data_IF_578717425245
#
_entry.id   IF_578717425245
#
_cell.length_a   1.000
_cell.length_b   1.000
_cell.length_c   1.000
_cell.angle_alpha   90.00
_cell.angle_beta   90.00
_cell.angle_gamma   90.00
#
_symmetry.space_group_name_H-M   'P 1'
#
loop_
_entity.id
_entity.type
_entity.pdbx_description
1 polymer ?
#
# COMPACT_ATOMS: atom_id res chain seq x y z
N UNK A 1 -47.78 -9.60 -8.10
CA UNK A 1 -47.49 -10.77 -8.00
C UNK A 1 -45.67 -10.99 -8.06
N UNK A 2 -45.22 -10.32 -6.91
CA UNK A 2 -43.54 -10.94 -6.77
C UNK A 2 -43.53 -12.54 -6.71
N UNK A 3 -42.92 -12.79 -7.92
CA UNK A 3 -42.57 -14.35 -7.88
C UNK A 3 -41.32 -14.24 -7.03
N UNK A 4 -41.40 -14.85 -5.65
CA UNK A 4 -40.25 -15.24 -5.06
C UNK A 4 -39.22 -16.41 -5.49
N UNK A 5 -38.45 -15.93 -6.63
CA UNK A 5 -37.10 -16.56 -6.75
C UNK A 5 -37.26 -17.34 -5.69
N UNK A 6 -36.42 -18.79 -5.67
CA UNK A 6 -35.88 -19.58 -5.09
C UNK A 6 -34.75 -19.91 -5.24
N UNK A 7 -34.14 -18.53 -4.76
CA UNK A 7 -32.49 -18.44 -4.78
C UNK A 7 -32.19 -19.28 -3.69
N UNK A 8 -31.78 -20.45 -4.18
CA UNK A 8 -30.98 -21.28 -3.22
C UNK A 8 -29.50 -20.17 -2.83
N UNK A 9 -29.42 -20.14 -1.75
CA UNK A 9 -28.23 -20.28 -1.43
C UNK A 9 -26.98 -20.04 -2.03
N UNK A 10 -26.60 -21.38 -3.13
CA UNK A 10 -25.68 -21.33 -3.43
C UNK A 10 -25.12 -20.56 -5.28
N UNK A 11 -26.68 -19.89 -5.44
CA UNK A 11 -26.59 -19.67 -6.74
C UNK A 11 -25.96 -17.79 -6.94
N UNK A 12 -24.57 -18.63 -7.31
CA UNK A 12 -23.20 -17.28 -7.10
C UNK A 12 -23.77 -16.63 -8.60
N UNK A 13 -24.99 -16.03 -8.84
CA UNK A 13 -24.85 -15.68 -10.58
C UNK A 13 -24.66 -13.96 -9.99
N UNK A 14 -23.92 -14.01 -11.20
CA UNK A 14 -23.06 -12.52 -11.14
C UNK A 14 -24.60 -11.36 -11.45
N UNK A 15 -24.15 -10.26 -10.87
CA UNK A 15 -25.45 -9.38 -11.83
C UNK A 15 -24.51 -9.16 -13.38
N UNK A 16 -23.68 -9.40 -13.69
CA UNK A 16 -23.36 -9.41 -15.12
C UNK A 16 -23.25 -10.72 -15.80
N UNK A 17 -23.75 -10.81 -16.75
CA UNK A 17 -23.76 -12.64 -17.85
C UNK A 17 -22.20 -12.80 -18.24
N UNK A 18 -21.48 -11.84 -18.03
CA UNK A 18 -19.96 -12.16 -18.30
C UNK A 18 -18.89 -13.46 -17.66
N UNK A 19 -19.42 -13.10 -16.58
CA UNK A 19 -18.87 -14.12 -15.13
C UNK A 19 -19.34 -15.40 -15.37
N UNK A 20 -20.49 -15.35 -15.65
CA UNK A 20 -21.41 -16.97 -15.54
C UNK A 20 -21.43 -17.61 -16.37
N UNK A 21 -20.23 -17.44 -17.14
CA UNK A 21 -19.54 -18.57 -18.58
C UNK A 21 -18.57 -18.77 -17.86
N UNK A 22 -17.74 -18.09 -16.38
CA UNK A 22 -16.53 -18.90 -16.05
C UNK A 22 -16.18 -19.83 -15.39
N UNK A 23 -15.75 -21.11 -15.68
CA UNK A 23 -16.22 -22.01 -14.77
C UNK A 23 -15.52 -21.97 -13.62
N UNK A 24 -15.03 -21.75 -12.93
CA UNK A 24 -14.54 -21.09 -11.54
C UNK A 24 -15.24 -20.31 -10.81
N UNK A 25 -16.33 -19.29 -11.10
CA UNK A 25 -17.13 -18.46 -11.05
C UNK A 25 -18.37 -18.83 -10.66
N UNK A 26 -18.52 -19.56 -11.34
CA UNK A 26 -20.26 -19.67 -11.91
C UNK A 26 -21.12 -20.53 -10.38
N UNK A 27 -20.13 -21.27 -10.13
CA UNK A 27 -20.84 -21.52 -8.63
C UNK A 27 -19.64 -21.44 -7.64
N UNK A 28 -19.37 -22.09 -6.53
CA UNK A 28 -18.95 -21.79 -5.12
C UNK A 28 -18.18 -23.79 -5.19
N UNK A 29 -18.97 -25.05 -6.02
CA UNK A 29 -18.47 -26.00 -5.85
C UNK A 29 -17.18 -26.32 -6.44
N UNK A 30 -16.70 -25.97 -7.53
CA UNK A 30 -15.53 -25.91 -8.44
C UNK A 30 -14.39 -25.19 -7.40
N UNK A 31 -14.77 -24.45 -6.27
CA UNK A 31 -13.62 -23.90 -5.41
C UNK A 31 -13.67 -24.50 -4.55
N UNK A 32 -14.44 -25.00 -3.69
CA UNK A 32 -14.59 -25.57 -2.81
C UNK A 32 -13.85 -27.11 -3.06
N UNK A 33 -14.18 -27.64 -4.05
CA UNK A 33 -13.77 -29.60 -4.56
C UNK A 33 -11.93 -28.78 -4.88
N UNK A 34 -11.62 -27.63 -5.03
CA UNK A 34 -10.65 -27.88 -5.23
C UNK A 34 -9.57 -27.68 -3.93
N UNK A 35 -10.62 -26.96 -2.75
CA UNK A 35 -9.53 -26.18 -1.70
C UNK A 35 -9.61 -28.31 -1.00
N UNK A 36 -11.04 -28.50 -0.74
CA UNK A 36 -10.81 -30.00 -0.21
C UNK A 36 -10.08 -30.96 -1.08
N UNK A 37 -9.48 -31.04 -2.04
CA UNK A 37 -8.82 -31.60 -2.93
C UNK A 37 -7.21 -31.45 -2.42
N UNK A 38 -7.03 -30.00 -2.36
CA UNK A 38 -5.48 -29.77 -2.15
C UNK A 38 -5.24 -29.89 -0.77
N UNK A 39 -6.55 -29.72 0.06
CA UNK A 39 -5.85 -30.43 1.59
C UNK A 39 -5.85 -31.90 1.87
N UNK A 40 -6.63 -32.82 0.99
CA UNK A 40 -6.32 -33.81 1.06
C UNK A 40 -5.42 -34.20 0.76
N UNK A 41 -5.00 -34.30 -0.53
CA UNK A 41 -3.00 -33.96 -0.96
C UNK A 41 -2.44 -33.94 0.41
N UNK A 42 -2.31 -32.20 0.39
CA UNK A 42 -1.33 -32.10 1.32
C UNK A 42 -1.21 -32.50 2.92
N UNK A 43 -2.44 -33.01 3.53
CA UNK A 43 -2.35 -33.44 4.64
C UNK A 43 -2.58 -34.96 5.07
N UNK A 44 -2.71 -36.07 4.14
CA UNK A 44 -2.94 -36.82 3.81
C UNK A 44 -2.14 -37.56 3.04
N UNK A 45 -2.44 -37.34 1.04
CA UNK A 45 -1.62 -37.86 0.43
C UNK A 45 0.02 -37.88 0.36
N UNK A 46 0.13 -36.34 0.38
CA UNK A 46 1.93 -36.10 0.38
C UNK A 46 2.54 -36.74 1.67
N UNK A 47 1.76 -36.64 2.75
CA UNK A 47 3.02 -37.28 3.81
C UNK A 47 2.86 -38.68 4.04
N UNK A 48 1.88 -39.24 3.13
CA UNK A 48 2.11 -40.98 3.40
C UNK A 48 2.65 -41.18 2.21
N UNK A 49 2.64 -40.53 1.45
CA UNK A 49 3.42 -40.81 0.07
C UNK A 49 5.21 -40.39 0.29
N UNK A 50 5.55 -39.46 1.41
CA UNK A 50 6.76 -39.01 1.99
C UNK A 50 7.14 -40.07 2.58
N UNK A 51 6.85 -40.54 3.59
CA UNK A 51 6.97 -41.30 4.51
C UNK A 51 8.30 -42.63 4.49
N UNK A 52 8.38 -42.90 2.92
CA UNK A 52 9.32 -43.90 2.68
C UNK A 52 10.44 -43.06 1.48
N UNK A 53 10.65 -41.97 1.56
CA UNK A 53 11.66 -41.29 0.39
C UNK A 53 11.97 -39.99 1.07
N UNK A 54 13.70 -39.77 0.25
CA UNK A 54 14.37 -38.86 1.22
C UNK A 54 13.30 -37.33 0.27
N UNK A 55 13.45 -36.34 1.36
CA UNK A 55 13.01 -34.96 0.70
C UNK A 55 13.57 -34.67 -0.85
N UNK A 56 12.57 -34.44 -1.47
CA UNK A 56 12.32 -34.01 -2.97
C UNK A 56 13.47 -32.60 -3.03
N UNK A 57 14.77 -32.78 -4.22
CA UNK A 57 15.49 -31.84 -4.38
C UNK A 57 14.94 -30.46 -5.39
N UNK A 58 14.09 -29.69 -4.34
CA UNK A 58 13.13 -29.05 -5.45
C UNK A 58 13.57 -27.62 -5.58
N UNK A 59 15.47 -27.60 -5.04
CA UNK A 59 16.09 -26.24 -5.56
C UNK A 59 15.85 -25.72 -6.72
N UNK A 60 16.12 -26.75 -8.01
CA UNK A 60 16.04 -26.08 -9.49
C UNK A 60 14.74 -25.69 -9.76
N UNK A 61 13.40 -26.91 -9.03
CA UNK A 61 12.40 -26.30 -9.73
C UNK A 61 11.61 -24.82 -8.86
N UNK A 62 12.32 -24.67 -7.90
CA UNK A 62 12.06 -23.39 -7.21
C UNK A 62 12.86 -22.18 -7.80
N UNK A 63 14.19 -22.17 -8.19
CA UNK A 63 14.54 -21.57 -8.93
C UNK A 63 13.96 -21.30 -10.60
N UNK A 64 13.23 -21.94 -11.05
CA UNK A 64 12.72 -21.77 -12.23
C UNK A 64 11.21 -20.84 -12.31
N UNK A 65 10.42 -21.53 -11.28
CA UNK A 65 9.61 -20.98 -10.72
C UNK A 65 9.52 -19.48 -10.36
N UNK A 66 10.48 -19.66 -10.11
CA UNK A 66 11.01 -17.73 -9.34
C UNK A 66 11.87 -17.03 -10.37
N UNK A 67 12.33 -17.77 -11.45
CA UNK A 67 12.60 -17.16 -12.75
C UNK A 67 11.60 -17.02 -13.41
N UNK A 68 10.65 -17.33 -13.79
CA UNK A 68 9.25 -17.49 -14.73
C UNK A 68 8.41 -16.33 -14.19
N UNK A 69 8.34 -16.28 -12.78
CA UNK A 69 7.43 -15.11 -12.14
C UNK A 69 8.54 -13.69 -12.31
N UNK A 70 9.61 -13.56 -12.28
CA UNK A 70 10.72 -12.84 -12.41
C UNK A 70 10.18 -12.11 -13.76
N UNK A 71 10.29 -13.43 -14.82
CA UNK A 71 9.32 -12.60 -16.29
C UNK A 71 8.65 -12.15 -16.70
N UNK A 72 7.20 -12.79 -16.05
CA UNK A 72 6.40 -12.21 -16.16
C UNK A 72 5.71 -11.06 -15.28
N UNK A 73 6.58 -10.70 -14.06
CA UNK A 73 6.41 -9.25 -13.94
C UNK A 73 7.02 -8.42 -14.19
N UNK A 74 8.08 -8.98 -14.56
CA UNK A 74 8.83 -8.05 -15.92
C UNK A 74 7.95 -7.50 -17.17
N UNK A 75 7.22 -8.04 -17.39
CA UNK A 75 6.25 -8.41 -18.90
C UNK A 75 5.40 -7.37 -18.35
N UNK A 76 4.32 -7.71 -17.09
CA UNK A 76 3.73 -6.73 -17.00
C UNK A 76 4.22 -5.21 -16.20
N UNK A 77 5.30 -5.79 -15.69
CA UNK A 77 5.60 -4.19 -15.24
C UNK A 77 6.17 -3.24 -16.47
N UNK A 78 6.47 -3.69 -17.41
CA UNK A 78 6.71 -3.01 -18.77
C UNK A 78 5.60 -2.64 -19.08
N UNK A 79 4.71 -3.18 -19.62
CA UNK A 79 3.11 -2.76 -20.10
C UNK A 79 2.66 -1.99 -19.19
N UNK A 80 2.62 -2.02 -17.69
CA UNK A 80 2.35 -1.28 -16.83
C UNK A 80 2.76 0.45 -17.25
N UNK A 81 4.41 0.30 -17.00
CA UNK A 81 4.91 1.60 -17.48
C UNK A 81 4.57 2.23 -18.85
N UNK A 82 4.52 1.18 -19.95
CA UNK A 82 3.69 1.82 -21.09
C UNK A 82 2.60 2.60 -20.94
N UNK A 83 1.46 1.70 -20.31
CA UNK A 83 0.47 2.16 -20.21
C UNK A 83 -0.06 3.94 -19.32
N UNK A 84 0.73 4.04 -17.87
CA UNK A 84 1.51 4.93 -17.29
C UNK A 84 2.23 6.22 -18.08
N UNK A 85 3.03 5.70 -19.24
CA UNK A 85 3.37 6.95 -19.97
C UNK A 85 2.32 7.28 -20.77
N UNK A 86 1.94 6.72 -21.16
CA UNK A 86 0.73 7.08 -22.19
C UNK A 86 -0.45 8.25 -21.56
N UNK A 87 -0.66 7.96 -19.94
CA UNK A 87 -1.89 8.64 -19.05
C UNK A 87 -0.59 9.78 -18.77
N UNK A 88 0.45 9.84 -18.65
CA UNK A 88 1.33 11.20 -18.29
C UNK A 88 1.71 10.96 -16.88
N UNK A 89 2.16 9.82 -16.42
CA UNK A 89 2.53 9.97 -14.89
C UNK A 89 4.00 9.37 -14.40
N UNK A 90 4.88 10.19 -15.41
CA UNK A 90 6.17 10.09 -14.61
C UNK A 90 6.62 11.21 -14.95
N UNK A 91 7.20 12.35 -14.00
CA UNK A 91 7.77 13.20 -13.92
C UNK A 91 9.11 13.26 -14.30
N UNK A 92 9.88 13.17 -15.20
CA UNK A 92 11.28 13.43 -15.89
C UNK A 92 12.53 13.73 -14.81
N UNK A 93 12.34 13.54 -13.51
CA UNK A 93 13.17 14.22 -12.56
C UNK A 93 13.39 13.20 -11.03
N UNK A 94 15.20 12.65 -10.77
CA UNK A 94 15.23 11.55 -9.93
C UNK A 94 15.04 12.70 -8.11
N UNK A 95 14.49 11.63 -7.42
CA UNK A 95 13.96 12.22 -6.36
C UNK A 95 14.49 10.85 -5.14
N UNK A 96 15.41 11.57 -4.67
CA UNK A 96 15.70 10.03 -3.40
C UNK A 96 14.71 10.71 -2.06
N UNK A 97 14.05 9.75 -1.75
CA UNK A 97 12.76 10.49 -0.62
C UNK A 97 12.07 9.79 0.28
N UNK A 98 12.07 10.17 1.25
CA UNK A 98 10.81 9.46 2.23
C UNK A 98 9.07 9.50 2.07
N UNK A 99 9.25 9.20 0.72
CA UNK A 99 8.11 9.70 -0.13
C UNK A 99 7.49 8.40 -1.01
N UNK A 100 8.08 6.94 -0.57
CA UNK A 100 7.28 6.06 -1.16
C UNK A 100 6.49 5.33 -0.15
N UNK A 101 5.99 5.87 1.13
CA UNK A 101 5.20 5.84 2.34
C UNK A 101 4.49 6.70 1.88
N UNK A 102 4.50 7.98 1.59
CA UNK A 102 3.66 8.78 0.87
C UNK A 102 2.90 8.57 -0.40
N UNK A 103 3.48 7.97 -1.39
CA UNK A 103 2.77 8.03 -2.42
C UNK A 103 2.21 5.92 -2.56
N UNK A 104 2.56 5.63 -1.76
CA UNK A 104 1.65 3.83 -0.98
C UNK A 104 0.51 4.50 -0.45
N UNK A 105 0.81 5.74 0.39
CA UNK A 105 -1.08 5.67 1.20
C UNK A 105 -1.05 6.84 -0.14
N UNK A 106 -0.94 7.66 -0.73
CA UNK A 106 -1.50 8.27 -2.64
C UNK A 106 -2.32 7.45 -3.15
N UNK A 107 -1.60 5.59 -3.37
CA UNK A 107 -1.99 5.28 -4.47
C UNK A 107 -3.14 4.60 -3.59
N UNK A 108 -2.96 4.12 -2.49
CA UNK A 108 -4.19 3.40 -1.73
C UNK A 108 -6.00 4.80 -1.97
N UNK A 109 -5.46 5.98 -1.11
CA UNK A 109 -6.40 6.68 -1.77
C UNK A 109 -7.05 6.89 -2.95
N UNK A 110 -6.20 6.77 -4.54
CA UNK A 110 -6.18 6.42 -5.71
C UNK A 110 -6.92 5.43 -6.22
N UNK A 111 -6.96 4.56 -5.25
CA UNK A 111 -7.66 3.37 -5.71
C UNK A 111 -8.77 3.15 -4.88
N UNK A 112 -8.82 3.63 -3.33
CA UNK A 112 -10.73 3.63 -2.73
C UNK A 112 -11.31 4.78 -3.97
N UNK A 113 -10.71 5.89 -4.28
CA UNK A 113 -11.45 6.87 -4.93
C UNK A 113 -11.84 6.19 -6.29
N UNK A 114 -11.04 5.27 -6.91
CA UNK A 114 -11.66 4.59 -8.31
C UNK A 114 -12.76 3.67 -8.04
N UNK A 115 -12.25 3.31 -6.91
CA UNK A 115 -13.71 1.79 -6.66
C UNK A 115 -15.16 2.74 -5.91
N UNK A 116 -14.99 4.10 -5.27
CA UNK A 116 -16.30 4.76 -5.43
C UNK A 116 -16.80 5.56 -6.57
N UNK A 117 -15.72 5.83 -7.10
CA UNK A 117 -16.13 6.56 -8.25
C UNK A 117 -16.73 5.49 -9.31
N UNK A 118 -16.30 4.18 -9.86
CA UNK A 118 -16.54 3.17 -10.22
C UNK A 118 -18.21 2.86 -9.71
N UNK A 119 -18.19 2.64 -8.15
CA UNK A 119 -19.56 2.56 -7.66
C UNK A 119 -20.63 3.51 -7.76
N UNK A 120 -20.20 5.08 -8.15
CA UNK A 120 -21.39 5.61 -8.51
C UNK A 120 -21.90 5.98 -9.99
N UNK A 121 -20.30 5.72 -10.89
CA UNK A 121 -20.60 5.54 -12.17
C UNK A 121 -21.26 4.87 -12.84
N UNK A 122 -21.00 3.42 -12.60
CA UNK A 122 -21.06 2.14 -12.79
C UNK A 122 -23.14 1.72 -12.40
N UNK A 123 -23.89 1.91 -13.12
CA UNK A 123 -25.06 1.53 -13.14
C UNK A 123 -25.25 0.03 -12.46
N UNK A 124 -24.29 -0.57 -12.73
CA UNK A 124 -24.46 -1.93 -11.74
C UNK A 124 -23.86 -2.31 -10.54
N UNK A 125 -25.18 -2.95 -9.77
CA UNK A 125 -24.86 -3.54 -8.13
C UNK A 125 -23.93 -3.96 -7.67
N UNK A 126 -22.61 -3.50 -7.19
CA UNK A 126 -21.88 -4.13 -6.95
C UNK A 126 -21.70 -5.23 -5.91
N UNK A 127 -21.13 -6.57 -6.23
CA UNK A 127 -21.45 -7.56 -4.63
C UNK A 127 -20.57 -6.27 -3.50
N UNK A 128 -21.57 -5.90 -2.90
CA UNK A 128 -21.27 -5.14 -1.08
C UNK A 128 -20.55 -5.54 -0.21
N UNK A 129 -20.67 -7.27 -0.25
CA UNK A 129 -19.69 -7.68 0.21
C UNK A 129 -18.06 -7.66 0.40
N UNK A 130 -17.74 -7.53 -1.33
CA UNK A 130 -16.33 -7.55 -1.39
C UNK A 130 -15.95 -5.96 -1.15
N UNK A 131 -17.22 -5.57 -2.10
CA UNK A 131 -16.85 -3.74 -1.74
C UNK A 131 -16.48 -3.45 0.04
N UNK A 132 -17.24 -3.95 0.80
CA UNK A 132 -17.21 -3.73 2.13
C UNK A 132 -15.80 -4.38 2.58
N UNK A 133 -15.42 -5.62 2.38
CA UNK A 133 -14.46 -6.14 2.73
C UNK A 133 -13.11 -5.24 2.01
N UNK A 134 -13.06 -4.65 1.26
CA UNK A 134 -12.28 -4.08 0.58
C UNK A 134 -12.24 -2.47 1.57
N UNK A 135 -12.67 -2.20 1.72
CA UNK A 135 -13.23 -1.10 2.36
C UNK A 135 -12.32 -0.88 4.01
N UNK A 136 -13.09 -2.00 4.88
CA UNK A 136 -12.43 -2.29 6.09
C UNK A 136 -11.09 -2.58 6.04
N UNK A 137 -10.43 -2.78 5.23
CA UNK A 137 -9.50 -4.03 5.05
C UNK A 137 -7.99 -2.44 4.55
N UNK A 138 -9.05 -0.95 3.76
CA UNK A 138 -7.93 -0.11 3.11
C UNK A 138 -7.86 1.06 4.49
N UNK A 139 -9.31 1.03 5.40
CA UNK A 139 -9.22 1.84 6.67
C UNK A 139 -8.37 1.23 7.43
N UNK A 140 -8.29 0.10 7.57
CA UNK A 140 -6.96 -0.63 7.93
C UNK A 140 -5.57 -0.22 8.16
N UNK A 141 -5.38 -0.58 6.90
CA UNK A 141 -4.04 0.12 6.69
C UNK A 141 -3.89 1.48 6.82
N UNK A 142 -4.59 2.64 6.15
CA UNK A 142 -4.70 3.56 6.16
C UNK A 142 -4.25 4.04 7.32
N UNK A 143 -5.22 3.56 8.65
CA UNK A 143 -4.68 3.44 10.08
C UNK A 143 -3.26 3.38 10.68
N UNK A 144 -3.09 2.14 10.09
CA UNK A 144 -2.02 1.13 10.30
C UNK A 144 -0.26 2.31 10.43
N UNK A 145 -0.48 2.44 8.68
CA UNK A 145 0.19 3.49 7.91
C UNK A 145 0.57 4.66 8.68
N UNK A 146 -0.51 5.03 8.79
CA UNK A 146 -1.19 6.97 9.75
C UNK A 146 -0.27 7.16 10.90
N UNK A 147 -0.56 6.07 11.54
CA UNK A 147 0.16 6.51 13.05
C UNK A 147 1.86 6.30 12.72
N UNK A 148 1.88 5.13 12.21
CA UNK A 148 3.51 5.23 11.98
C UNK A 148 4.18 6.51 11.20
N UNK A 149 3.16 6.98 9.90
CA UNK A 149 3.90 8.52 9.74
C UNK A 149 3.85 9.49 10.62
N UNK A 150 2.56 9.62 11.39
CA UNK A 150 3.24 10.59 12.17
C UNK A 150 4.14 10.53 13.74
N UNK A 151 4.33 9.13 13.82
CA UNK A 151 5.78 9.35 15.03
C UNK A 151 6.22 8.81 14.41
N UNK A 152 6.53 8.61 12.96
CA UNK A 152 8.25 8.45 12.71
C UNK A 152 8.51 9.88 11.69
N UNK A 153 7.87 10.33 11.41
CA UNK A 153 8.20 11.84 10.44
C UNK A 153 7.83 12.94 11.16
N UNK A 154 6.44 13.46 11.24
CA UNK A 154 5.83 14.47 11.83
C UNK A 154 6.39 14.67 13.09
N UNK A 155 6.23 14.03 13.97
CA UNK A 155 6.81 14.04 15.43
C UNK A 155 8.36 14.46 15.58
N UNK A 156 9.27 13.59 14.62
CA UNK A 156 10.55 13.72 14.12
C UNK A 156 11.42 14.66 13.69
N UNK A 157 9.83 15.31 12.82
CA UNK A 157 10.55 16.83 11.55
C UNK A 157 10.19 17.95 13.03
N UNK A 158 8.99 17.83 13.74
CA UNK A 158 8.83 18.96 14.33
C UNK A 158 9.47 19.15 15.49
N UNK A 159 10.40 17.99 16.03
CA UNK A 159 10.98 18.39 16.70
C UNK A 159 12.38 19.05 16.50
N UNK A 160 12.75 18.15 15.32
CA UNK A 160 14.11 18.93 14.71
C UNK A 160 13.91 20.78 14.27
N UNK A 161 12.36 21.28 14.14
CA UNK A 161 12.53 22.46 13.64
C UNK A 161 12.53 23.15 14.50
N UNK A 162 11.87 22.92 16.09
CA UNK A 162 11.93 23.44 17.21
C UNK A 162 13.45 23.73 17.74
N UNK A 163 14.15 22.37 17.42
CA UNK A 163 15.24 22.60 17.89
C UNK A 163 16.31 23.54 17.00
N UNK A 164 16.20 23.68 15.87
CA UNK A 164 16.19 24.93 14.72
C UNK A 164 16.07 26.42 15.31
N UNK A 165 14.92 26.25 15.69
CA UNK A 165 14.30 27.28 15.95
C UNK A 165 15.30 28.20 17.23
N UNK A 166 15.48 27.30 18.05
CA UNK A 166 16.23 27.12 19.29
C UNK A 166 17.65 28.34 19.20
N UNK A 167 18.38 27.60 18.21
CA UNK A 167 19.54 27.75 17.64
C UNK A 167 19.73 28.96 17.24
N UNK A 168 18.28 29.28 16.21
CA UNK A 168 18.40 30.38 15.62
C UNK A 168 18.13 32.10 16.66
N UNK A 169 17.68 31.94 17.64
CA UNK A 169 17.76 32.44 19.16
C UNK A 169 18.45 32.87 19.89
N UNK A 170 19.38 31.56 19.87
CA UNK A 170 20.45 31.56 20.45
C UNK A 170 21.87 32.81 20.29
N UNK A 171 21.36 32.00 18.56
CA UNK A 171 22.95 32.88 18.01
C UNK A 171 22.49 34.62 18.07
N UNK A 172 20.70 34.66 17.96
CA UNK A 172 20.65 36.09 17.97
C UNK A 172 20.58 36.68 19.01
N UNK A 173 20.49 36.69 20.15
CA UNK A 173 21.14 36.38 21.73
C UNK A 173 22.29 36.67 21.83
N UNK A 174 23.36 35.86 21.19
CA UNK A 174 24.61 35.93 21.88
C UNK A 174 25.25 37.07 20.80
N UNK A 175 24.52 37.34 19.56
CA UNK A 175 25.08 38.66 18.88
C UNK A 175 24.58 40.12 19.31
N UNK A 176 23.09 39.82 20.08
CA UNK A 176 23.19 41.48 20.54
C UNK A 176 23.67 41.80 21.93
N UNK A 177 23.84 40.62 22.79
CA UNK A 177 24.70 40.64 24.36
C UNK A 177 26.11 41.34 23.53
N UNK A 178 26.67 40.51 22.66
CA UNK A 178 27.91 40.96 22.15
C UNK A 178 27.91 42.63 21.94
N UNK A 179 27.48 43.42 20.85
CA UNK A 179 26.99 44.49 20.64
C UNK A 179 26.69 45.64 22.00
N UNK A 180 25.82 45.30 22.71
CA UNK A 180 25.44 45.98 23.91
C UNK A 180 27.61 46.19 24.76
N UNK A 181 27.82 44.70 25.13
CA UNK A 181 29.03 44.86 25.60
C UNK A 181 29.95 45.65 24.75
N UNK A 182 30.21 46.28 23.37
CA UNK A 182 31.06 46.94 22.59
C UNK A 182 30.26 48.67 23.22
N UNK A 183 28.94 48.83 22.81
CA UNK A 183 28.42 50.29 22.66
C UNK A 183 28.84 50.30 24.35
N UNK A 184 28.75 49.63 25.52
CA UNK A 184 29.22 50.11 26.76
C UNK A 184 30.38 50.81 27.09
N UNK A 185 31.32 49.58 26.01
CA UNK A 185 32.52 49.93 26.62
C UNK A 185 33.24 51.38 25.60
N UNK A 186 33.01 51.46 24.36
CA UNK A 186 32.88 52.38 23.94
C UNK A 186 32.16 53.82 24.75
N UNK A 187 31.38 53.80 24.83
CA UNK A 187 30.97 54.98 26.49
C UNK A 187 31.61 55.09 27.35
N UNK A 188 31.72 54.50 27.97
CA UNK A 188 32.91 54.59 29.03
C UNK A 188 34.10 55.32 28.75
N UNK A 189 34.70 54.69 27.46
CA UNK A 189 36.01 55.78 27.31
C UNK A 189 35.88 57.18 26.43
N UNK A 190 34.73 57.32 26.14
CA UNK A 190 34.09 58.56 25.88
C UNK A 190 34.38 59.43 27.22
N UNK A 191 34.00 59.10 28.28
CA UNK A 191 33.79 59.74 29.48
C UNK A 191 35.20 60.09 30.09
N UNK A 192 35.90 60.03 30.07
CA UNK A 192 37.59 59.77 30.90
C UNK A 192 38.03 60.84 30.20
N UNK A 193 37.43 61.99 29.27
CA UNK A 193 38.04 63.28 29.20
C UNK A 193 37.16 63.96 29.03
#
# INVERSE_FOLDING_TARGET
MATLDNNSFWDFKGIEEYNDGKLLIRTPYPVALILISYLWFVLKVGPNYMKNRPPLNLRYMLVAYNAFQVVITFITFTMGIRALWNVGLWHTKCYVDEDLEKRLLVQFCLMFIHVVVSHYISECRPAYYLVSSVCFNTILFIYLFGDFYVKSYMKKRRARDIANAGKMISSNITSKSSINYIINHHKLAGKVN
#
